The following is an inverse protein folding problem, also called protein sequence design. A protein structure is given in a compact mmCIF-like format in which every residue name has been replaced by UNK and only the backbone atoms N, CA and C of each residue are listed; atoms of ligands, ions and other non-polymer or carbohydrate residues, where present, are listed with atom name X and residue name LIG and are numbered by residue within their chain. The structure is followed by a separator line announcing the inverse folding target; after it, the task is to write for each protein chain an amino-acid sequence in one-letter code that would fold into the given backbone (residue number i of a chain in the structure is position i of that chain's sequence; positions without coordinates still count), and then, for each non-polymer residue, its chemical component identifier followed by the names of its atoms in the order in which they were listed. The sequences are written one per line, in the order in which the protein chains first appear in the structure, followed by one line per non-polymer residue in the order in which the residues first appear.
data_IF_372558024131
#
_entry.id   IF_372558024131
#
_cell.length_a   1.000
_cell.length_b   1.000
_cell.length_c   1.000
_cell.angle_alpha   90.00
_cell.angle_beta   90.00
_cell.angle_gamma   90.00
#
_symmetry.space_group_name_H-M   'P 1'
#
loop_
_entity.id
_entity.type
_entity.pdbx_description
1 polymer ?
#
# COMPACT_ATOMS: atom_id res chain seq x y z
N UNK A 1 -5.06 10.75 -21.65
CA UNK A 1 -7.05 10.74 -20.90
C UNK A 1 -7.57 10.21 -22.27
N UNK A 2 -7.95 8.31 -22.12
CA UNK A 2 -8.26 7.66 -22.94
C UNK A 2 -9.86 7.58 -22.85
N UNK A 3 -9.88 8.47 -22.69
CA UNK A 3 -12.03 9.58 -22.07
C UNK A 3 -12.67 8.20 -23.01
N UNK A 4 -12.57 8.00 -24.16
CA UNK A 4 -13.47 7.67 -26.11
C UNK A 4 -13.61 5.93 -25.78
N UNK A 5 -12.61 5.14 -25.20
CA UNK A 5 -12.64 4.01 -25.04
C UNK A 5 -12.96 3.39 -24.55
N UNK A 6 -13.24 3.80 -23.11
CA UNK A 6 -13.98 3.35 -21.99
C UNK A 6 -15.30 3.15 -21.86
N UNK A 7 -16.25 4.40 -22.72
CA UNK A 7 -17.59 4.93 -22.82
C UNK A 7 -18.08 3.64 -23.21
N UNK A 8 -17.29 2.89 -24.25
CA UNK A 8 -18.54 1.55 -24.41
C UNK A 8 -18.78 0.70 -24.07
N UNK A 9 -18.45 0.20 -22.65
CA UNK A 9 -18.70 -1.00 -21.41
C UNK A 9 -20.18 -0.05 -20.69
N UNK A 10 -21.17 -0.98 -20.57
CA UNK A 10 -22.45 -0.45 -20.35
C UNK A 10 -22.28 -0.59 -18.24
N UNK A 11 -22.65 0.13 -17.67
CA UNK A 11 -23.10 0.07 -16.17
C UNK A 11 -21.06 0.36 -15.65
N UNK A 12 -20.20 0.23 -16.12
CA UNK A 12 -18.77 0.16 -15.50
C UNK A 12 -17.91 1.37 -16.02
N UNK A 13 -18.68 1.45 -17.24
CA UNK A 13 -17.75 2.85 -18.00
C UNK A 13 -17.71 4.11 -17.73
N UNK A 14 -18.61 4.79 -17.05
CA UNK A 14 -18.77 5.88 -15.92
C UNK A 14 -17.72 5.45 -15.02
N UNK A 15 -17.68 4.75 -14.46
CA UNK A 15 -16.49 4.62 -13.27
C UNK A 15 -15.30 4.43 -13.80
N UNK A 16 -14.93 3.66 -14.62
CA UNK A 16 -14.04 2.98 -15.48
C UNK A 16 -13.05 4.71 -15.90
N UNK A 17 -13.74 5.44 -16.42
CA UNK A 17 -13.74 7.10 -16.94
C UNK A 17 -13.22 8.27 -16.16
N UNK A 18 -13.55 8.30 -14.75
CA UNK A 18 -13.34 8.91 -13.61
C UNK A 18 -12.04 8.55 -13.18
N UNK A 19 -11.61 7.39 -13.35
CA UNK A 19 -9.94 7.52 -12.54
C UNK A 19 -8.93 7.33 -13.77
N UNK A 20 -7.94 7.54 -12.08
CA UNK A 20 -6.86 8.39 -12.47
C UNK A 20 -5.48 7.67 -13.38
N UNK A 21 -5.06 7.68 -13.76
CA UNK A 21 -3.95 6.99 -14.51
C UNK A 21 -3.04 6.20 -13.75
N UNK A 22 -2.79 7.05 -12.37
CA UNK A 22 -1.94 6.34 -10.91
C UNK A 22 -2.75 5.21 -10.55
N UNK A 23 -4.38 5.14 -10.87
CA UNK A 23 -5.10 4.07 -10.46
C UNK A 23 -4.90 3.07 -10.85
N UNK A 24 -4.72 2.32 -12.66
CA UNK A 24 -4.52 1.39 -13.41
C UNK A 24 -2.32 1.45 -12.96
N UNK A 25 -1.92 2.08 -13.06
CA UNK A 25 -0.18 2.12 -12.08
C UNK A 25 -0.26 0.99 -11.21
N UNK A 26 -1.17 1.69 -9.99
CA UNK A 26 -1.17 0.96 -9.07
C UNK A 26 -1.69 -0.70 -8.79
N UNK A 27 -2.61 -0.72 -9.61
CA UNK A 27 -3.12 -2.15 -9.69
C UNK A 27 -2.07 -2.52 -10.46
N UNK A 28 -1.31 -2.11 -11.77
CA UNK A 28 -0.29 -3.04 -12.35
C UNK A 28 0.71 -3.13 -11.18
N UNK A 29 1.49 -2.30 -10.71
CA UNK A 29 2.25 -2.28 -9.26
C UNK A 29 2.10 -3.50 -8.31
N UNK A 30 0.69 -3.90 -8.20
CA UNK A 30 0.54 -4.40 -6.93
C UNK A 30 0.45 -5.41 -7.79
N UNK A 31 -0.07 -6.69 -9.29
CA UNK A 31 0.03 -7.48 -10.07
C UNK A 31 1.61 -7.83 -10.27
N UNK A 32 2.40 -6.71 -10.31
CA UNK A 32 4.17 -6.99 -10.55
C UNK A 32 4.90 -7.31 -9.87
N UNK A 33 4.48 -6.55 -8.40
CA UNK A 33 4.75 -6.82 -7.30
C UNK A 33 4.43 -8.41 -6.64
N UNK A 34 3.44 -8.60 -6.61
CA UNK A 34 2.78 -10.33 -6.59
C UNK A 34 3.94 -11.10 -7.79
N UNK A 35 3.61 -10.88 -8.56
CA UNK A 35 4.19 -11.41 -9.77
C UNK A 35 5.78 -11.90 -9.32
N UNK A 36 6.48 -10.97 -9.05
CA UNK A 36 8.07 -10.95 -8.65
C UNK A 36 8.43 -11.45 -7.64
N UNK A 37 7.19 -11.38 -6.61
CA UNK A 37 7.66 -11.73 -4.78
C UNK A 37 7.18 -12.79 -4.97
N UNK A 38 6.14 -13.81 -5.82
CA UNK A 38 6.04 -15.33 -5.64
C UNK A 38 6.39 -16.22 -6.94
N UNK A 39 6.77 -15.75 -8.07
CA UNK A 39 7.43 -16.29 -9.70
C UNK A 39 8.67 -15.96 -9.49
N UNK A 40 9.55 -15.56 -9.31
CA UNK A 40 10.85 -15.00 -9.24
C UNK A 40 11.79 -15.42 -8.77
N UNK A 41 12.74 -15.86 -8.70
CA UNK A 41 14.39 -16.10 -8.37
C UNK A 41 14.52 -14.74 -7.40
N UNK A 42 14.30 -14.11 -7.71
CA UNK A 42 14.43 -12.47 -7.01
C UNK A 42 13.87 -12.26 -5.90
N UNK A 43 12.81 -12.63 -6.41
CA UNK A 43 11.59 -12.94 -4.67
C UNK A 43 11.91 -13.64 -3.68
N UNK A 44 12.59 -15.12 -4.15
CA UNK A 44 12.29 -15.82 -3.23
C UNK A 44 13.61 -15.72 -2.27
N UNK A 45 14.88 -14.70 -3.49
CA UNK A 45 15.90 -14.20 -2.45
C UNK A 45 15.53 -13.18 -1.95
N UNK A 46 14.57 -12.26 -1.78
CA UNK A 46 14.10 -11.01 -0.69
C UNK A 46 13.84 -12.01 0.46
N UNK A 47 12.68 -12.61 0.13
CA UNK A 47 12.00 -13.52 1.63
C UNK A 47 12.96 -14.31 2.38
N UNK A 48 13.70 -15.04 1.31
CA UNK A 48 14.77 -15.50 2.82
C UNK A 48 15.62 -15.00 3.06
N UNK A 49 15.99 -13.54 2.35
CA UNK A 49 16.86 -12.20 3.57
C UNK A 49 15.92 -12.06 4.74
N UNK A 50 14.91 -11.71 4.12
CA UNK A 50 14.00 -11.58 5.76
C UNK A 50 13.73 -12.26 6.45
N UNK A 51 13.60 -13.39 6.39
CA UNK A 51 13.35 -14.46 7.31
C UNK A 51 14.79 -14.77 7.84
N UNK A 52 15.52 -15.06 6.66
CA UNK A 52 16.94 -15.95 7.77
C UNK A 52 17.98 -15.20 6.34
N UNK A 53 18.87 -14.19 6.97
CA UNK A 53 19.64 -13.70 6.42
C UNK A 53 21.24 -14.60 6.38
N UNK A 54 21.31 -14.52 7.74
CA UNK A 54 22.76 -15.78 7.79
C UNK A 54 22.32 -17.31 6.62
N UNK A 55 21.10 -17.70 6.34
CA UNK A 55 21.22 -19.03 5.95
C UNK A 55 21.40 -18.31 4.37
N UNK A 56 20.68 -17.26 4.06
CA UNK A 56 20.87 -16.85 2.61
C UNK A 56 22.55 -16.73 2.14
N UNK A 57 22.93 -16.09 3.22
CA UNK A 57 24.66 -15.73 3.17
C UNK A 57 25.06 -17.49 2.94
N UNK A 58 25.22 -18.32 3.52
CA UNK A 58 26.13 -19.27 3.54
C UNK A 58 25.70 -20.08 1.84
N UNK A 59 24.28 -19.99 1.83
CA UNK A 59 23.93 -20.12 -0.35
C UNK A 59 24.57 -19.16 -0.92
N UNK A 60 25.17 -18.20 -0.94
CA UNK A 60 26.20 -17.78 -1.68
C UNK A 60 25.69 -16.25 -1.96
N UNK A 61 24.25 -15.68 -1.94
CA UNK A 61 23.44 -15.04 -2.16
C UNK A 61 23.81 -13.24 -0.58
N UNK A 62 24.09 -12.39 -1.66
CA UNK A 62 24.51 -11.26 -1.53
C UNK A 62 23.33 -10.50 -0.36
N UNK A 63 23.54 -10.28 0.78
CA UNK A 63 22.61 -10.27 1.37
C UNK A 63 22.70 -8.80 1.63
N UNK A 64 23.34 -7.72 1.35
CA UNK A 64 23.64 -6.28 1.38
C UNK A 64 23.13 -5.89 0.40
N UNK A 65 23.67 -6.30 -1.06
CA UNK A 65 22.60 -6.26 -2.33
C UNK A 65 21.19 -6.10 -2.14
N UNK A 66 21.32 -7.04 -1.83
CA UNK A 66 19.49 -7.27 -1.69
C UNK A 66 18.70 -6.56 -0.80
N UNK A 67 19.27 -5.84 0.73
CA UNK A 67 18.53 -5.04 1.35
C UNK A 67 18.79 -3.58 0.70
N UNK A 68 19.74 -2.93 0.02
CA UNK A 68 20.15 -2.09 -0.71
C UNK A 68 18.81 -1.65 -2.29
N UNK A 69 18.62 -2.79 -2.93
CA UNK A 69 17.94 -2.75 -3.96
C UNK A 69 16.46 -2.79 -3.11
N UNK A 70 16.20 -3.17 -2.14
CA UNK A 70 14.63 -3.55 -1.82
C UNK A 70 14.84 -1.72 -1.23
N UNK A 71 15.52 -0.83 -0.33
CA UNK A 71 15.20 0.30 0.37
C UNK A 71 15.33 1.28 -1.31
N UNK A 72 16.16 1.04 -1.88
CA UNK A 72 15.54 2.21 -3.18
C UNK A 72 14.65 1.66 -3.82
N UNK A 73 14.25 0.65 -4.19
CA UNK A 73 12.74 0.28 -4.64
C UNK A 73 12.05 0.88 -3.68
N UNK A 74 11.75 0.57 -2.06
CA UNK A 74 10.81 1.40 -1.83
C UNK A 74 11.14 2.82 -1.41
N UNK A 75 11.80 3.52 -1.69
CA UNK A 75 11.71 5.02 -2.49
C UNK A 75 11.22 5.47 -3.41
N UNK A 76 11.34 4.45 -4.43
CA UNK A 76 10.69 4.73 -5.49
C UNK A 76 9.30 4.95 -5.63
N UNK A 77 8.62 3.58 -5.25
CA UNK A 77 7.52 3.35 -4.83
C UNK A 77 6.42 4.67 -3.91
N UNK A 78 6.97 5.25 -2.58
CA UNK A 78 6.86 6.27 -1.86
C UNK A 78 6.47 6.97 -2.80
N UNK A 79 8.33 7.47 -3.67
CA UNK A 79 7.78 8.63 -4.33
C UNK A 79 7.30 8.85 -5.53
N UNK A 80 6.61 7.74 -6.14
CA UNK A 80 5.34 7.73 -6.89
C UNK A 80 3.98 7.32 -5.69
N UNK A 81 4.16 7.13 -4.75
CA UNK A 81 2.70 7.64 -4.03
C UNK A 81 2.60 9.12 -3.81
N UNK A 82 3.92 10.16 -3.51
CA UNK A 82 3.64 11.00 -3.28
C UNK A 82 3.21 11.93 -4.57
N UNK A 83 3.74 11.58 -5.45
CA UNK A 83 3.78 12.29 -6.79
C UNK A 83 1.71 11.69 -7.38
N UNK A 84 0.97 10.60 -6.74
CA UNK A 84 -0.26 11.04 -6.90
C UNK A 84 -1.18 11.61 -6.14
N UNK A 85 -0.09 12.54 -5.41
CA UNK A 85 -1.08 13.16 -4.22
C UNK A 85 -1.15 15.04 -4.96
N UNK A 86 -0.01 14.95 -5.50
CA UNK A 86 0.59 16.48 -6.29
C UNK A 86 0.14 16.74 -7.59
N UNK A 87 -0.06 15.29 -8.58
CA UNK A 87 -0.52 15.16 -9.61
C UNK A 87 -1.98 14.78 -10.03
N UNK A 88 -2.00 14.05 -8.56
CA UNK A 88 -3.11 13.11 -9.42
C UNK A 88 -4.55 13.05 -8.74
N UNK A 89 -4.58 14.08 -7.36
CA UNK A 89 -5.39 14.44 -6.46
C UNK A 89 -6.18 16.29 -7.07
N UNK A 90 -4.75 16.73 -6.81
CA UNK A 90 -5.19 18.08 -6.56
C UNK A 90 -3.53 18.58 -7.77
N UNK A 91 -3.66 19.25 -9.32
CA UNK A 91 -2.59 19.82 -9.80
C UNK A 91 -1.93 20.41 -8.94
N UNK A 92 -1.92 20.79 -7.97
CA UNK A 92 -1.47 22.09 -6.85
C UNK A 92 -0.53 21.40 -6.01
N UNK A 93 0.26 22.31 -5.47
CA UNK A 93 0.84 21.30 -4.52
C UNK A 93 0.51 22.04 -2.87
N UNK A 94 -0.04 21.40 -1.76
CA UNK A 94 -0.57 22.37 -0.77
C UNK A 94 0.89 21.67 0.50
N UNK A 95 0.95 22.36 1.05
CA UNK A 95 1.68 22.16 2.43
C UNK A 95 0.32 21.27 3.31
N UNK A 96 1.42 20.42 4.08
CA UNK A 96 0.83 18.95 4.58
C UNK A 96 0.30 18.25 3.89
N UNK A 97 -0.05 18.25 2.86
CA UNK A 97 -0.81 17.22 2.05
C UNK A 97 -0.98 15.49 2.12
N UNK A 98 0.26 15.53 2.37
CA UNK A 98 0.22 13.68 2.92
C UNK A 98 -0.88 13.73 4.24
N UNK A 99 -0.70 14.49 5.20
CA UNK A 99 -1.54 14.51 6.49
C UNK A 99 -1.42 12.98 7.05
N UNK A 100 -0.08 12.59 7.24
CA UNK A 100 -0.25 11.21 7.83
C UNK A 100 -0.41 10.01 7.01
N UNK A 101 -0.99 10.20 5.98
CA UNK A 101 -1.23 8.53 4.81
C UNK A 101 -0.37 7.92 5.10
N UNK A 102 1.07 8.31 5.29
CA UNK A 102 2.30 7.60 5.58
C UNK A 102 1.85 6.18 6.47
N UNK A 103 1.25 6.46 7.63
CA UNK A 103 1.28 5.67 8.60
C UNK A 103 -0.06 4.90 8.44
N UNK A 104 -1.51 5.17 7.50
CA UNK A 104 -2.12 4.76 7.45
C UNK A 104 -1.67 3.23 6.13
N UNK A 105 -0.44 3.76 5.26
CA UNK A 105 0.00 3.21 4.80
C UNK A 105 0.94 1.33 5.25
N UNK A 106 1.75 2.31 5.84
CA UNK A 106 2.29 1.16 7.33
C UNK A 106 1.42 0.38 7.83
N UNK A 107 0.05 1.31 8.04
CA UNK A 107 -1.35 -0.03 9.18
C UNK A 107 -1.12 -0.65 7.60
N UNK A 108 -1.97 -0.42 6.91
CA UNK A 108 -2.50 -1.55 5.31
C UNK A 108 -1.68 -2.44 4.98
N UNK A 109 -0.21 -2.45 5.50
CA UNK A 109 0.75 -3.16 5.03
C UNK A 109 0.66 -4.13 6.14
N UNK A 110 0.60 -3.69 7.39
CA UNK A 110 0.31 -4.94 8.91
C UNK A 110 -0.54 -6.01 8.54
N UNK A 111 -1.62 -5.01 8.11
CA UNK A 111 -2.91 -5.67 8.03
C UNK A 111 -3.39 -6.25 6.96
N UNK A 112 -2.51 -6.42 6.02
CA UNK A 112 -2.32 -7.05 4.10
C UNK A 112 -1.58 -8.49 4.93
N UNK A 113 -0.96 -8.42 6.16
CA UNK A 113 -0.12 -9.67 6.19
C UNK A 113 1.12 -9.79 5.59
N UNK A 114 1.71 -8.19 5.15
CA UNK A 114 2.72 -8.29 4.12
C UNK A 114 3.05 -8.78 3.11
N UNK A 115 1.69 -9.31 2.59
CA UNK A 115 1.60 -9.36 0.97
C UNK A 115 0.75 -8.78 0.33
N UNK A 116 1.60 -8.47 -0.96
CA UNK A 116 0.82 -7.30 -1.56
C UNK A 116 -0.73 -7.01 -1.73
N UNK A 117 -1.08 -8.45 -2.19
CA UNK A 117 -2.19 -8.57 -2.44
C UNK A 117 -3.70 -8.15 -1.35
N UNK A 118 -3.02 -8.72 0.01
CA UNK A 118 -3.52 -8.36 1.34
C UNK A 118 -3.06 -6.43 1.60
N UNK A 119 -1.86 -6.47 1.46
CA UNK A 119 -1.70 -4.68 1.98
C UNK A 119 -2.78 -3.84 0.87
N UNK A 120 -3.36 -4.58 -0.39
CA UNK A 120 -3.85 -3.74 -1.82
C UNK A 120 -5.80 -3.90 -0.90
N UNK A 121 -6.21 -5.26 -0.63
CA UNK A 121 -7.51 -5.17 -0.13
C UNK A 121 -7.48 -4.37 1.28
N UNK A 122 -6.55 -4.39 2.00
CA UNK A 122 -6.82 -2.92 3.27
C UNK A 122 -6.47 -1.44 3.01
N UNK A 123 -6.09 -1.32 2.00
CA UNK A 123 -6.15 0.24 1.53
C UNK A 123 -7.38 0.10 1.16
N UNK A 124 -7.93 -0.60 0.15
CA UNK A 124 -9.11 -0.05 -0.37
C UNK A 124 -10.10 0.06 0.74
N UNK A 125 -10.58 -0.76 1.89
CA UNK A 125 -11.15 -0.63 3.13
C UNK A 125 -10.45 0.75 3.38
N UNK A 126 -9.71 1.13 3.88
CA UNK A 126 -8.70 2.32 4.09
C UNK A 126 -9.50 3.26 3.52
N UNK A 127 -9.79 3.26 2.17
CA UNK A 127 -9.90 4.31 1.17
C UNK A 127 -11.22 4.36 0.87
N UNK A 128 -11.82 3.51 1.08
CA UNK A 128 -13.80 3.20 1.05
C UNK A 128 -14.33 3.73 2.53
N UNK A 129 -13.40 3.54 3.78
CA UNK A 129 -14.00 4.39 4.75
C UNK A 129 -13.99 5.55 5.12
N UNK A 130 -12.43 6.04 4.15
CA UNK A 130 -11.81 7.61 3.94
C UNK A 130 -13.43 8.72 3.20
N UNK A 131 -13.82 7.60 2.08
CA UNK A 131 -14.91 8.38 1.48
C UNK A 131 -16.01 8.36 1.88
N UNK A 132 -16.50 7.28 2.36
CA UNK A 132 -17.61 7.35 3.48
C UNK A 132 -17.42 7.76 4.66
N UNK A 133 -16.49 8.48 5.37
CA UNK A 133 -16.55 9.96 5.89
C UNK A 133 -16.73 11.14 5.29
N UNK A 134 -16.03 11.26 3.91
CA UNK A 134 -16.60 12.59 3.46
C UNK A 134 -17.89 12.76 2.84
N UNK A 135 -18.97 11.69 1.95
CA UNK A 135 -20.17 11.43 2.23
C UNK A 135 -20.77 11.55 3.06
N UNK A 136 -20.54 11.31 4.84
CA UNK A 136 -21.49 11.52 5.52
C UNK A 136 -21.79 12.73 6.43
N UNK A 137 -20.13 13.65 6.10
CA UNK A 137 -20.55 14.92 6.20
C UNK A 137 -21.90 15.85 5.43
N UNK A 138 -21.71 15.28 4.00
CA UNK A 138 -22.40 15.92 3.12
C UNK A 138 -24.48 15.32 3.49
N UNK A 139 -24.61 14.23 4.56
CA UNK A 139 -25.52 14.13 4.83
C UNK A 139 -26.30 14.99 5.90
N UNK A 140 -25.78 15.86 6.46
CA UNK A 140 -26.20 17.40 7.38
C UNK A 140 -26.92 16.69 8.62
N UNK A 141 -26.46 15.39 9.16
CA UNK A 141 -27.03 15.26 10.49
C UNK A 141 -26.38 16.01 11.38
N UNK A 142 -26.86 17.07 12.50
CA UNK A 142 -26.28 18.15 13.27
C UNK A 142 -24.95 17.15 14.53
N UNK A 143 -24.48 16.29 13.85
CA UNK A 143 -23.00 15.85 15.06
C UNK A 143 -21.82 16.93 14.29
N UNK A 144 -20.88 17.24 16.14
CA UNK A 144 -20.13 17.53 15.86
C UNK A 144 -18.94 17.13 15.26
N UNK A 145 -18.39 18.03 14.33
CA UNK A 145 -17.37 17.36 13.26
C UNK A 145 -15.97 16.27 13.85
N UNK A 146 -15.95 16.28 14.97
CA UNK A 146 -15.19 15.16 15.70
C UNK A 146 -15.60 13.89 15.53
N UNK A 147 -16.73 13.46 15.37
CA UNK A 147 -17.69 12.51 15.05
C UNK A 147 -17.65 11.66 13.97
N UNK A 148 -17.50 12.50 12.58
CA UNK A 148 -17.56 12.37 11.44
C UNK A 148 -16.22 11.74 11.33
N UNK A 149 -14.89 12.59 11.84
CA UNK A 149 -13.77 12.77 11.66
C UNK A 149 -12.88 11.23 12.33
N UNK A 150 -14.09 10.61 13.26
CA UNK A 150 -13.63 9.25 13.85
C UNK A 150 -14.41 8.51 12.98
N UNK A 151 -15.20 8.62 12.44
CA UNK A 151 -16.04 7.28 11.67
C UNK A 151 -14.73 6.16 10.77
N UNK A 152 -14.00 6.74 10.03
CA UNK A 152 -13.42 6.07 9.13
C UNK A 152 -12.13 5.19 9.67
N UNK A 153 -11.88 6.04 11.40
CA UNK A 153 -10.94 5.03 12.45
C UNK A 153 -11.64 4.06 12.85
N UNK A 154 -13.15 4.18 12.86
CA UNK A 154 -13.93 3.17 13.90
C UNK A 154 -14.24 2.30 13.20
N UNK A 155 -14.47 2.48 11.36
CA UNK A 155 -14.85 1.56 10.37
C UNK A 155 -13.70 0.65 10.44
N UNK A 156 -12.49 1.52 10.11
CA UNK A 156 -11.10 0.71 10.20
C UNK A 156 -10.80 -0.05 10.98
N UNK A 157 -10.84 0.02 12.22
CA UNK A 157 -10.83 -0.83 13.64
C UNK A 157 -11.74 -2.31 13.44
N UNK A 158 -12.53 -1.52 13.18
CA UNK A 158 -13.77 -3.02 12.70
C UNK A 158 -13.39 -3.95 11.79
N UNK A 159 -13.24 -3.18 10.90
CA UNK A 159 -13.15 -3.84 9.56
C UNK A 159 -12.11 -4.97 9.81
N UNK A 160 -10.72 -4.51 10.55
CA UNK A 160 -9.68 -4.94 10.84
C UNK A 160 -9.67 -6.10 11.90
N UNK A 161 -10.53 -5.63 13.00
CA UNK A 161 -10.70 -6.62 13.97
C UNK A 161 -11.44 -8.01 13.90
N UNK A 162 -12.09 -7.81 12.46
CA UNK A 162 -13.09 -8.84 11.99
C UNK A 162 -12.71 -9.27 11.05
N UNK A 163 -11.48 -9.13 9.88
CA UNK A 163 -10.81 -9.98 8.73
C UNK A 163 -9.62 -10.24 8.54
N UNK A 164 -8.71 -9.47 9.45
CA UNK A 164 -7.47 -9.76 9.77
C UNK A 164 -7.01 -11.00 11.23
N UNK A 165 -6.33 -12.21 10.07
CA UNK A 165 -6.09 -13.37 11.07
C UNK A 165 -4.90 -13.14 11.62
N UNK A 166 -4.35 -14.03 11.58
CA UNK A 166 -2.89 -13.68 12.59
C UNK A 166 -2.15 -13.46 11.36
N UNK A 167 -1.18 -11.96 11.44
CA UNK A 167 -0.36 -11.07 10.93
C UNK A 167 0.96 -11.88 10.99
N UNK A 168 2.10 -12.47 10.06
CA UNK A 168 3.14 -12.95 10.34
C UNK A 168 4.21 -12.14 9.83
N UNK A 169 4.69 -10.99 10.61
CA UNK A 169 5.93 -10.65 10.34
C UNK A 169 7.25 -10.91 9.80
N UNK A 170 8.11 -10.60 8.62
CA UNK A 170 9.27 -10.91 8.49
C UNK A 170 10.24 -11.13 10.27
N UNK A 171 10.60 -12.29 10.34
CA UNK A 171 11.78 -12.68 11.56
C UNK A 171 12.60 -11.36 11.45
N UNK A 172 13.38 -10.66 10.66
CA UNK A 172 14.56 -10.05 10.46
C UNK A 172 14.06 -8.41 10.07
N UNK A 173 13.11 -8.23 10.32
CA UNK A 173 12.93 -7.14 9.64
C UNK A 173 13.26 -5.79 10.70
N UNK A 174 14.06 -5.11 10.33
CA UNK A 174 14.94 -3.95 11.35
C UNK A 174 15.76 -4.03 12.12
N UNK A 175 16.39 -5.55 11.94
CA UNK A 175 17.69 -6.02 12.62
C UNK A 175 18.93 -5.70 11.66
N UNK A 176 19.65 -4.93 11.94
CA UNK A 176 21.00 -4.64 11.39
C UNK A 176 21.75 -6.37 11.04
N UNK A 177 22.10 -6.23 9.65
CA UNK A 177 22.92 -7.55 9.25
C UNK A 177 24.60 -7.16 9.36
N UNK A 178 25.26 -8.04 9.99
CA UNK A 178 26.70 -7.63 10.56
C UNK A 178 26.94 -9.56 9.80
N UNK A 179 28.24 -8.70 8.72
CA UNK A 179 28.41 -10.36 8.12
C UNK A 179 29.62 -10.41 9.21
N UNK A 180 29.62 -12.21 9.30
CA UNK A 180 30.23 -12.73 10.39
C UNK A 180 30.54 -12.51 11.69
N UNK A 181 29.29 -12.50 12.33
CA UNK A 181 28.54 -12.70 13.32
C UNK A 181 27.96 -14.65 13.57
N UNK A 182 28.35 -14.43 14.97
CA UNK A 182 28.63 -16.74 14.78
C UNK A 182 27.53 -16.06 15.47
#
# INVERSE_FOLDING_TARGET
YPRDAMLKIPVIGTFLSELNWFVFLAFGLVILSTYILNKTVFGLRIRAVGEHPRAADTLGVDVYKIRYICVILSGVLGGLGGATLSIGMMNMYLNNMVSGRGFIALAAMIFGNWKPLGSMGACLIFAFADALSLYAKKFGLPLPQEFYASLPYLLTMIALAGFVGKTTAPREDGIPYTKGER
#
